data_IF_046826818920
#
_entry.id   IF_046826818920
#
_cell.length_a   1.000
_cell.length_b   1.000
_cell.length_c   1.000
_cell.angle_alpha   90.00
_cell.angle_beta   90.00
_cell.angle_gamma   90.00
#
_symmetry.space_group_name_H-M   'P 1'
#
loop_
_entity.id
_entity.type
_entity.pdbx_description
1 polymer ?
#
# COMPACT_ATOMS: atom_id res chain seq x y z
N UNK A 1 6.10 -20.84 0.07
CA UNK A 1 6.65 -19.84 1.55
C UNK A 1 7.24 -18.24 0.92
N UNK A 2 7.43 -18.18 -0.73
CA UNK A 2 7.34 -16.40 -1.19
C UNK A 2 6.67 -15.54 -0.66
N UNK A 3 5.11 -15.67 -0.12
CA UNK A 3 3.56 -15.19 0.21
C UNK A 3 3.73 -15.46 1.29
N UNK A 4 4.15 -16.66 2.02
CA UNK A 4 3.52 -17.08 3.14
C UNK A 4 4.24 -16.09 4.58
N UNK A 5 2.93 -15.57 5.22
CA UNK A 5 3.56 -15.09 6.77
C UNK A 5 4.07 -16.47 7.31
N UNK A 6 5.44 -15.81 7.79
CA UNK A 6 5.47 -17.13 9.07
C UNK A 6 4.72 -17.12 10.32
N UNK A 7 4.50 -18.11 11.03
CA UNK A 7 3.63 -18.43 11.89
C UNK A 7 3.92 -17.12 13.10
N UNK A 8 3.38 -16.15 13.72
CA UNK A 8 3.41 -15.68 14.71
C UNK A 8 4.17 -14.02 14.68
N UNK A 9 4.59 -13.82 12.65
CA UNK A 9 4.69 -12.57 12.36
C UNK A 9 3.55 -11.45 12.09
N UNK A 10 3.84 -10.71 12.25
CA UNK A 10 3.10 -9.27 11.38
C UNK A 10 3.23 -8.77 10.10
N UNK A 11 2.08 -8.97 9.28
CA UNK A 11 2.49 -8.91 8.21
C UNK A 11 2.72 -7.70 7.95
N UNK A 12 2.76 -6.31 8.77
CA UNK A 12 3.05 -4.73 8.39
C UNK A 12 3.24 -4.36 9.68
N UNK A 13 5.10 -4.03 9.85
CA UNK A 13 5.31 -3.47 11.16
C UNK A 13 5.56 -2.14 10.45
N UNK A 14 5.30 -1.48 11.68
CA UNK A 14 5.40 0.34 11.65
C UNK A 14 6.33 0.79 12.85
N UNK A 15 7.64 1.49 12.02
CA UNK A 15 8.39 1.61 12.87
C UNK A 15 8.88 3.62 12.76
N UNK A 16 8.29 4.18 13.62
CA UNK A 16 8.12 5.63 13.47
C UNK A 16 10.15 5.99 13.26
N UNK A 17 10.06 7.05 12.31
CA UNK A 17 11.65 7.69 12.47
C UNK A 17 11.93 8.71 13.85
N UNK A 18 12.88 8.54 14.06
CA UNK A 18 13.52 9.60 15.43
C UNK A 18 13.94 10.70 14.82
N UNK A 19 14.55 10.59 13.61
CA UNK A 19 15.05 11.83 12.84
C UNK A 19 14.69 12.88 12.56
N UNK A 20 13.17 12.25 11.74
CA UNK A 20 12.42 13.18 11.09
C UNK A 20 11.19 13.62 11.91
N UNK A 21 10.73 14.54 11.72
CA UNK A 21 9.13 14.83 12.05
C UNK A 21 7.77 14.08 11.27
N UNK A 22 7.31 13.55 11.97
CA UNK A 22 6.21 13.34 11.02
C UNK A 22 6.51 12.11 9.62
N UNK A 23 7.37 11.49 10.02
CA UNK A 23 8.09 10.19 9.16
C UNK A 23 7.66 8.70 9.91
N UNK A 24 8.00 7.88 9.19
CA UNK A 24 8.17 6.34 9.88
C UNK A 24 8.32 5.67 8.10
N UNK A 25 8.70 4.56 9.04
CA UNK A 25 8.63 2.99 7.72
C UNK A 25 7.53 2.24 8.46
N UNK A 26 7.40 1.73 7.32
CA UNK A 26 6.37 0.54 7.53
C UNK A 26 6.99 -0.43 6.58
N UNK A 27 7.03 -2.01 7.04
CA UNK A 27 7.79 -2.77 6.98
C UNK A 27 6.70 -4.08 6.49
N UNK A 28 6.40 -3.94 5.15
CA UNK A 28 5.56 -5.14 4.73
C UNK A 28 5.89 -6.52 4.69
N UNK A 29 5.74 -7.70 4.91
CA UNK A 29 6.49 -8.66 4.95
C UNK A 29 5.71 -9.52 3.85
N UNK A 30 6.52 -10.42 3.17
CA UNK A 30 6.15 -11.02 1.82
C UNK A 30 5.54 -10.23 0.29
N UNK A 31 6.02 -9.10 0.41
CA UNK A 31 5.44 -8.76 -0.47
C UNK A 31 6.69 -8.44 -1.60
N UNK A 32 6.41 -7.76 -2.60
CA UNK A 32 7.15 -6.88 -3.30
C UNK A 32 6.70 -5.78 -4.22
N UNK A 33 7.58 -5.45 -5.06
CA UNK A 33 7.71 -4.67 -6.25
C UNK A 33 6.30 -3.97 -6.56
N UNK A 34 5.41 -5.18 -7.04
CA UNK A 34 3.94 -4.43 -7.21
C UNK A 34 3.13 -4.15 -6.37
N UNK A 35 3.51 -4.34 -4.97
CA UNK A 35 2.15 -3.46 -3.96
C UNK A 35 3.40 -2.08 -3.56
N UNK A 36 4.50 -2.74 -3.68
CA UNK A 36 4.82 -1.21 -2.90
C UNK A 36 5.34 0.05 -3.69
N UNK A 37 5.41 -0.65 -4.93
CA UNK A 37 4.76 0.78 -6.51
C UNK A 37 3.93 1.32 -6.31
N UNK A 38 2.69 0.31 -6.58
CA UNK A 38 1.33 0.96 -6.31
C UNK A 38 1.31 1.63 -4.99
N UNK A 39 1.42 1.73 -3.80
CA UNK A 39 1.31 2.19 -2.79
C UNK A 39 2.31 3.61 -3.02
N UNK A 40 3.43 3.30 -3.34
CA UNK A 40 4.20 4.78 -3.51
C UNK A 40 3.34 5.61 -3.97
N UNK A 41 2.88 5.23 -5.60
CA UNK A 41 2.48 6.04 -6.87
C UNK A 41 1.10 6.51 -6.19
N UNK A 42 0.00 5.50 -5.07
CA UNK A 42 -0.96 6.57 -4.61
C UNK A 42 -0.55 7.76 -3.67
N UNK A 43 0.20 7.82 -2.69
CA UNK A 43 1.05 8.26 -1.65
C UNK A 43 1.45 9.84 -2.36
N UNK A 44 2.12 9.62 -3.76
CA UNK A 44 3.09 10.81 -3.84
C UNK A 44 1.13 11.71 -4.96
N UNK A 45 0.03 11.37 -4.61
CA UNK A 45 -0.85 12.30 -4.91
C UNK A 45 -1.55 12.86 -3.54
N UNK A 46 -1.66 11.96 -2.68
CA UNK A 46 -1.93 13.27 -1.53
C UNK A 46 -0.94 14.19 -1.10
N UNK A 47 -2.02 15.55 -1.33
CA UNK A 47 -0.90 17.04 -0.89
C UNK A 47 -0.35 16.93 0.27
N UNK A 48 -0.85 15.99 1.81
CA UNK A 48 0.04 16.09 2.97
C UNK A 48 0.90 15.03 3.29
N UNK A 49 0.86 14.52 1.96
CA UNK A 49 2.48 13.77 1.96
C UNK A 49 3.61 14.04 1.19
N UNK A 50 5.11 14.86 2.16
CA UNK A 50 5.73 15.67 1.49
C UNK A 50 7.03 14.69 1.16
N UNK A 51 6.70 12.93 1.50
CA UNK A 51 7.84 12.06 0.84
C UNK A 51 6.90 10.68 0.78
N UNK A 52 7.47 9.71 -0.39
CA UNK A 52 7.27 8.69 -0.14
C UNK A 52 7.93 7.88 -1.15
N UNK A 53 8.31 6.68 -0.61
CA UNK A 53 9.49 5.75 -1.32
C UNK A 53 9.58 4.65 -0.65
N UNK A 54 9.96 3.43 -1.62
CA UNK A 54 10.00 2.44 -1.06
C UNK A 54 11.37 1.59 -1.56
N UNK A 55 11.85 0.58 -0.81
CA UNK A 55 13.12 -0.13 -1.34
C UNK A 55 12.62 -1.71 -1.06
N UNK A 56 13.19 -2.37 -1.87
CA UNK A 56 13.23 -3.90 -2.25
C UNK A 56 14.97 -4.24 -1.01
N UNK A 57 15.30 -4.38 -0.21
CA UNK A 57 16.25 -4.72 0.42
C UNK A 57 17.18 -5.94 -0.37
N UNK A 58 17.06 -6.95 -0.58
CA UNK A 58 17.28 -7.67 -1.38
C UNK A 58 16.66 -8.85 -2.03
N UNK A 59 16.43 -9.22 -3.51
CA UNK A 59 16.02 -9.40 -4.02
C UNK A 59 15.53 -11.47 -3.55
N UNK A 60 16.04 -11.95 -2.92
CA UNK A 60 16.00 -13.23 -2.36
C UNK A 60 14.87 -12.92 -1.10
N UNK A 61 14.35 -12.08 -0.74
CA UNK A 61 14.00 -11.61 0.26
C UNK A 61 12.71 -10.87 0.19
N UNK A 62 11.29 -11.25 0.14
CA UNK A 62 9.98 -10.97 -0.32
C UNK A 62 9.38 -9.86 0.95
N UNK A 63 10.53 -8.90 1.46
CA UNK A 63 9.88 -7.96 2.12
C UNK A 63 10.42 -6.63 1.67
N UNK A 64 9.16 -5.39 1.94
CA UNK A 64 9.76 -4.40 1.42
C UNK A 64 9.49 -3.06 2.84
N UNK A 65 10.06 -2.23 2.27
CA UNK A 65 10.38 -1.28 3.12
C UNK A 65 9.94 0.35 2.59
N UNK A 66 8.55 0.46 3.19
CA UNK A 66 7.91 1.57 2.47
C UNK A 66 8.18 3.20 3.26
N UNK A 67 8.98 4.24 3.09
CA UNK A 67 9.16 5.26 4.33
C UNK A 67 8.25 6.14 3.53
N UNK A 68 7.50 7.40 4.83
CA UNK A 68 6.34 8.15 4.60
C UNK A 68 6.88 9.20 5.53
N UNK A 69 6.48 9.97 4.61
CA UNK A 69 6.64 11.68 5.28
C UNK A 69 5.79 12.19 5.13
N UNK A 70 5.00 12.88 6.30
CA UNK A 70 3.86 14.23 6.09
C UNK A 70 4.01 15.01 6.55
N UNK A 71 3.34 16.41 6.25
CA UNK A 71 3.16 17.32 6.52
C UNK A 71 2.80 17.10 8.39
N UNK A 72 2.44 18.74 8.69
CA UNK A 72 1.50 18.40 10.11
C UNK A 72 -0.23 18.21 10.51
N UNK A 73 -0.53 18.23 9.05
CA UNK A 73 -2.01 17.84 8.96
C UNK A 73 -2.35 16.73 8.87
N UNK A 74 -1.78 15.84 8.71
CA UNK A 74 -1.56 14.16 8.75
C UNK A 74 -0.71 13.14 9.13
N UNK A 75 -0.75 12.01 9.61
CA UNK A 75 0.32 10.87 10.32
C UNK A 75 0.89 10.19 8.99
N UNK A 76 2.14 9.40 9.06
CA UNK A 76 2.28 8.98 8.23
C UNK A 76 1.25 7.40 7.79
N UNK A 77 0.70 6.76 9.41
CA UNK A 77 -0.12 6.03 9.59
C UNK A 77 -1.39 6.20 8.85
N UNK A 78 -2.14 7.20 8.83
CA UNK A 78 -3.07 8.10 8.30
C UNK A 78 -3.36 8.63 7.04
N UNK A 79 -2.13 8.83 6.66
CA UNK A 79 -2.07 9.33 4.84
C UNK A 79 -2.18 7.51 4.80
N UNK A 80 -1.45 6.56 5.02
CA UNK A 80 -1.25 5.28 4.40
C UNK A 80 -2.70 4.37 4.06
N UNK A 81 -3.47 4.79 5.68
CA UNK A 81 -4.72 4.30 5.49
C UNK A 81 -5.74 4.56 4.37
N UNK A 82 -5.80 6.41 4.15
CA UNK A 82 -6.40 6.59 3.36
C UNK A 82 -6.04 6.24 1.58
N UNK A 83 -4.74 6.22 1.50
CA UNK A 83 -4.33 5.17 0.21
C UNK A 83 -4.66 3.91 0.26
N UNK A 84 -4.67 3.52 1.04
CA UNK A 84 -5.41 1.95 0.55
C UNK A 84 -6.75 2.28 0.41
N UNK A 85 -7.77 2.69 1.12
CA UNK A 85 -8.60 3.55 1.28
C UNK A 85 -9.40 3.35 -0.34
N UNK A 86 -8.44 4.70 -0.82
CA UNK A 86 -9.14 5.16 -2.33
C UNK A 86 -8.27 4.69 -3.10
N UNK A 87 -7.38 3.34 -2.98
CA UNK A 87 -6.76 2.35 -4.04
C UNK A 87 -8.00 1.60 -4.26
N UNK A 88 -8.68 1.14 -2.72
CA UNK A 88 -9.78 -0.15 -2.92
C UNK A 88 -11.24 0.56 -3.83
N UNK A 89 -11.32 1.82 -3.89
CA UNK A 89 -12.31 2.49 -4.37
C UNK A 89 -12.26 2.37 -5.91
N UNK A 90 -10.89 2.74 -6.55
CA UNK A 90 -10.57 3.27 -7.64
C UNK A 90 -10.47 1.66 -8.32
N UNK A 91 -9.68 0.76 -7.78
CA UNK A 91 -10.21 -0.66 -8.37
C UNK A 91 -11.26 -1.36 -8.40
N UNK A 92 -12.14 -1.00 -7.71
CA UNK A 92 -13.77 -1.25 -7.68
C UNK A 92 -14.23 -0.42 -9.02
N UNK A 93 -14.30 0.93 -8.94
CA UNK A 93 -14.88 1.52 -9.96
C UNK A 93 -14.13 1.21 -11.71
N UNK A 94 -12.93 0.57 -11.48
CA UNK A 94 -11.75 -0.16 -12.48
C UNK A 94 -12.67 -1.32 -12.92
N UNK A 95 -12.91 -1.97 -11.96
CA UNK A 95 -13.73 -3.64 -12.29
C UNK A 95 -15.32 -3.46 -12.81
N UNK A 96 -15.51 -2.90 -12.35
CA UNK A 96 -16.70 -2.31 -12.75
C UNK A 96 -16.82 -1.92 -14.12
N UNK A 97 -16.00 -0.92 -14.68
CA UNK A 97 -16.00 -0.27 -15.74
C UNK A 97 -15.70 -1.27 -16.79
N UNK A 98 -14.73 -2.26 -16.46
CA UNK A 98 -14.17 -3.49 -17.62
C UNK A 98 -15.60 -4.38 -17.59
N UNK A 99 -16.12 -4.79 -16.41
CA UNK A 99 -16.75 -5.59 -16.91
C UNK A 99 -18.62 -4.88 -17.47
N UNK A 100 -18.56 -3.74 -17.39
CA UNK A 100 -19.70 -3.34 -18.26
C UNK A 100 -19.56 -3.06 -19.50
N UNK A 101 -18.09 -2.71 -19.83
CA UNK A 101 -17.50 -2.71 -21.37
C UNK A 101 -16.99 -4.26 -22.41
N UNK A 102 -16.70 -5.09 -21.40
CA UNK A 102 -16.54 -6.70 -22.11
C UNK A 102 -17.89 -7.34 -21.64
N UNK A 103 -18.88 -6.91 -21.74
CA UNK A 103 -20.25 -7.78 -21.79
C UNK A 103 -20.15 -8.99 -20.90
N UNK A 104 -19.55 -9.07 -19.66
CA UNK A 104 -19.55 -10.36 -19.02
C UNK A 104 -20.61 -9.89 -17.88
N UNK A 105 -21.75 -10.02 -18.07
CA UNK A 105 -23.09 -10.24 -17.26
C UNK A 105 -23.59 -10.89 -16.37
N UNK A 106 -22.78 -12.11 -16.53
CA UNK A 106 -22.73 -13.54 -15.78
C UNK A 106 -21.90 -13.35 -14.18
N UNK A 107 -21.38 -12.43 -14.02
CA UNK A 107 -21.24 -12.91 -12.07
C UNK A 107 -21.90 -12.39 -11.62
N UNK A 108 -22.86 -13.15 -11.10
CA UNK A 108 -23.80 -12.28 -10.26
C UNK A 108 -22.84 -12.80 -8.89
N UNK A 109 -21.66 -13.30 -8.63
CA UNK A 109 -21.26 -13.41 -7.38
C UNK A 109 -20.08 -12.27 -6.83
N UNK A 110 -21.27 -11.91 -5.81
CA UNK A 110 -20.84 -10.87 -5.22
C UNK A 110 -19.47 -10.85 -4.41
N UNK A 111 -18.26 -10.46 -4.18
CA UNK A 111 -16.75 -10.80 -3.64
C UNK A 111 -17.52 -10.92 -1.82
N UNK A 112 -18.16 -11.67 -1.24
CA UNK A 112 -18.00 -11.60 -0.12
C UNK A 112 -16.90 -12.04 0.72
#
# INVERSE_FOLDING_TARGET
DAYLVPEGAAKVVYEKDTRISNAGQFTILREDHTVANLIRMQLLRDKNVTFAGYQHPHPLVNDVKVRIQTNNNSTPIHALSNCLDDLSIEFDELAHIFRRLTGNTKDQGGFS
#
